data_IF_081611605472
#
_entry.id   IF_081611605472
#
_cell.length_a   1.000
_cell.length_b   1.000
_cell.length_c   1.000
_cell.angle_alpha   90.00
_cell.angle_beta   90.00
_cell.angle_gamma   90.00
#
_symmetry.space_group_name_H-M   'P 1'
#
loop_
_entity.id
_entity.type
_entity.pdbx_description
1 polymer ?
#
# COMPACT_ATOMS: atom_id res chain seq x y z
N UNK A 1 -27.09 65.26 -33.22
CA UNK A 1 -26.59 65.01 -31.89
C UNK A 1 -26.39 63.47 -31.64
N UNK A 2 -24.97 63.09 -32.29
CA UNK A 2 -24.32 61.59 -32.47
C UNK A 2 -23.96 60.74 -31.42
N UNK A 3 -24.68 60.30 -30.55
CA UNK A 3 -24.35 59.49 -28.94
C UNK A 3 -22.87 58.33 -29.64
N UNK A 4 -21.64 58.39 -29.67
CA UNK A 4 -20.35 57.55 -29.92
C UNK A 4 -21.20 56.42 -29.04
N UNK A 5 -21.11 54.98 -29.72
CA UNK A 5 -21.41 53.44 -29.67
C UNK A 5 -19.94 52.96 -29.14
N UNK A 6 -19.80 53.79 -27.24
CA UNK A 6 -18.46 53.45 -26.55
C UNK A 6 -19.11 52.03 -26.17
N UNK A 7 -19.90 51.28 -26.28
CA UNK A 7 -20.40 50.12 -25.80
C UNK A 7 -19.97 48.73 -26.98
N UNK A 8 -19.77 49.09 -28.42
CA UNK A 8 -19.05 47.96 -28.78
C UNK A 8 -17.47 48.08 -29.18
N UNK A 9 -16.99 49.33 -28.14
CA UNK A 9 -15.52 49.23 -28.21
C UNK A 9 -14.85 47.97 -27.54
N UNK A 10 -13.40 47.76 -27.87
CA UNK A 10 -12.54 46.90 -27.13
C UNK A 10 -12.78 47.38 -25.39
N UNK A 11 -12.51 46.15 -24.77
CA UNK A 11 -12.22 46.54 -23.06
C UNK A 11 -11.06 47.07 -22.97
N UNK A 12 -11.22 48.32 -22.05
CA UNK A 12 -9.93 49.39 -21.39
C UNK A 12 -9.22 47.67 -20.34
N UNK A 13 -7.73 48.31 -20.42
CA UNK A 13 -6.87 47.90 -20.06
C UNK A 13 -7.36 47.61 -18.13
N UNK A 14 -7.81 48.83 -17.78
CA UNK A 14 -8.08 49.06 -16.67
C UNK A 14 -9.10 47.75 -16.19
N UNK A 15 -10.39 47.20 -17.21
CA UNK A 15 -11.06 47.06 -17.12
C UNK A 15 -10.87 45.54 -16.83
N UNK A 16 -9.97 44.79 -17.70
CA UNK A 16 -9.49 43.35 -17.90
C UNK A 16 -8.73 43.53 -15.75
N UNK A 17 -7.84 44.25 -15.92
CA UNK A 17 -7.28 44.41 -14.70
C UNK A 17 -7.74 44.26 -13.65
N UNK A 18 -8.96 45.13 -13.43
CA UNK A 18 -10.10 44.90 -12.28
C UNK A 18 -10.93 43.59 -12.29
N UNK A 19 -11.05 42.84 -13.59
CA UNK A 19 -11.58 41.45 -14.13
C UNK A 19 -10.80 40.83 -13.27
N UNK A 20 -9.62 40.86 -13.34
CA UNK A 20 -8.80 39.19 -13.08
C UNK A 20 -8.42 39.81 -11.40
N UNK A 21 -8.37 40.90 -10.68
CA UNK A 21 -8.66 41.37 -9.49
C UNK A 21 -9.40 40.68 -9.17
N UNK A 22 -10.89 41.35 -9.18
CA UNK A 22 -12.15 40.38 -8.61
C UNK A 22 -12.44 38.93 -8.81
N UNK A 23 -12.37 38.59 -10.12
CA UNK A 23 -11.70 36.66 -10.25
C UNK A 23 -11.05 36.11 -9.07
N UNK A 24 -9.79 36.41 -9.23
CA UNK A 24 -8.95 35.95 -7.89
C UNK A 24 -9.16 36.35 -6.74
N UNK A 25 -10.28 37.42 -6.33
CA UNK A 25 -10.47 37.57 -5.13
C UNK A 25 -12.25 36.92 -5.04
N UNK A 26 -12.68 36.27 -6.00
CA UNK A 26 -13.92 35.30 -5.95
C UNK A 26 -13.81 34.22 -6.26
N UNK A 27 -12.45 33.51 -6.46
CA UNK A 27 -12.26 31.83 -6.76
C UNK A 27 -12.47 31.77 -8.11
N UNK A 28 -13.25 32.23 -9.04
CA UNK A 28 -13.71 32.04 -9.79
C UNK A 28 -13.10 32.50 -11.61
N UNK A 29 -13.34 31.76 -12.48
CA UNK A 29 -12.95 32.34 -13.86
C UNK A 29 -14.08 32.81 -14.86
N UNK A 30 -13.66 33.94 -15.43
CA UNK A 30 -14.79 34.43 -16.77
C UNK A 30 -14.19 34.62 -17.86
N UNK A 31 -14.68 33.87 -19.18
CA UNK A 31 -14.25 34.17 -20.36
C UNK A 31 -13.99 35.64 -21.33
N UNK A 32 -12.96 35.80 -21.57
CA UNK A 32 -12.43 37.20 -22.04
C UNK A 32 -13.18 37.83 -23.12
N UNK A 33 -13.70 39.27 -22.23
CA UNK A 33 -14.54 40.37 -22.79
C UNK A 33 -13.91 40.67 -24.35
N UNK A 34 -15.05 40.52 -25.28
CA UNK A 34 -14.54 41.47 -26.35
C UNK A 34 -15.24 42.66 -26.44
N UNK A 35 -15.75 43.27 -25.35
CA UNK A 35 -16.25 44.44 -25.94
C UNK A 35 -15.93 45.28 -24.54
N UNK A 36 -16.26 46.32 -24.44
CA UNK A 36 -16.36 47.49 -22.86
C UNK A 36 -17.69 46.94 -22.11
N UNK A 37 -18.51 46.89 -22.64
CA UNK A 37 -20.16 46.51 -22.40
C UNK A 37 -19.98 45.34 -21.55
N UNK A 38 -19.57 44.29 -22.09
CA UNK A 38 -19.08 42.57 -21.99
C UNK A 38 -18.48 42.46 -20.90
N UNK A 39 -17.29 43.43 -20.48
CA UNK A 39 -16.36 43.72 -19.63
C UNK A 39 -17.00 44.34 -18.52
N UNK A 40 -18.32 45.42 -18.50
CA UNK A 40 -18.58 46.00 -17.32
C UNK A 40 -19.87 45.57 -16.56
N UNK A 41 -20.80 44.08 -17.47
CA UNK A 41 -21.67 43.35 -17.35
C UNK A 41 -20.51 41.99 -16.44
N UNK A 42 -19.81 41.43 -16.79
CA UNK A 42 -18.94 40.73 -16.09
C UNK A 42 -18.58 41.26 -14.62
N UNK A 43 -17.45 42.51 -13.85
CA UNK A 43 -17.56 43.47 -13.29
C UNK A 43 -18.79 43.16 -12.33
N UNK A 44 -19.70 43.72 -12.95
CA UNK A 44 -21.36 43.43 -11.92
C UNK A 44 -21.63 41.79 -11.14
N UNK A 45 -21.30 41.01 -11.90
CA UNK A 45 -21.66 39.92 -11.95
C UNK A 45 -20.38 39.80 -10.53
N UNK A 46 -19.26 39.86 -10.87
CA UNK A 46 -18.35 39.54 -10.42
C UNK A 46 -18.55 40.28 -8.58
N UNK A 47 -18.58 41.36 -8.81
CA UNK A 47 -19.02 42.55 -7.34
C UNK A 47 -20.21 41.86 -6.77
N UNK A 48 -21.38 41.33 -7.47
CA UNK A 48 -22.56 40.62 -6.80
C UNK A 48 -22.18 39.27 -6.10
N UNK A 49 -21.42 38.60 -6.77
CA UNK A 49 -20.81 36.94 -6.45
C UNK A 49 -19.55 37.51 -5.04
N UNK A 50 -18.59 38.66 -5.01
CA UNK A 50 -18.26 38.62 -3.80
C UNK A 50 -18.87 39.39 -2.58
N UNK A 51 -20.34 40.16 -3.05
CA UNK A 51 -21.03 40.45 -2.04
C UNK A 51 -21.73 39.41 -1.58
N UNK A 52 -22.22 38.24 -1.75
CA UNK A 52 -22.93 37.06 -1.89
C UNK A 52 -22.20 35.59 -1.18
N UNK A 53 -21.00 35.77 -1.57
CA UNK A 53 -20.12 34.50 -0.98
C UNK A 53 -19.15 35.06 0.02
N UNK A 54 -18.98 36.42 0.49
CA UNK A 54 -17.94 37.03 1.14
C UNK A 54 -16.36 36.70 0.50
N UNK A 55 -15.77 37.58 0.97
CA UNK A 55 -14.17 37.17 0.42
C UNK A 55 -13.85 35.78 1.09
N UNK A 56 -13.80 34.95 0.52
CA UNK A 56 -12.69 34.16 0.49
C UNK A 56 -11.52 34.14 1.18
N UNK A 57 -11.46 33.91 2.18
CA UNK A 57 -9.94 34.18 2.94
C UNK A 57 -9.48 32.80 2.24
N UNK A 58 -8.40 33.05 1.38
CA UNK A 58 -6.92 31.57 1.31
C UNK A 58 -7.37 31.55 3.08
N UNK A 59 -7.27 30.54 3.39
CA UNK A 59 -6.74 30.01 5.02
C UNK A 59 -5.18 30.25 4.38
N UNK A 60 -4.72 30.47 5.41
CA UNK A 60 -3.29 31.17 5.81
C UNK A 60 -2.56 29.62 5.13
N UNK A 61 -1.77 29.41 4.11
CA UNK A 61 -1.30 28.52 3.85
C UNK A 61 -0.85 27.66 4.94
N UNK A 62 -0.95 26.60 5.56
CA UNK A 62 -0.74 26.10 6.70
C UNK A 62 0.94 25.82 6.57
N UNK A 63 1.62 26.63 7.09
CA UNK A 63 2.73 26.06 7.68
C UNK A 63 3.75 24.87 7.16
N UNK A 64 4.12 25.14 6.30
CA UNK A 64 4.64 23.81 5.45
C UNK A 64 4.01 22.44 5.81
N UNK A 65 3.19 21.86 5.02
CA UNK A 65 2.95 20.15 5.55
C UNK A 65 4.03 19.11 5.09
N UNK A 66 5.47 19.89 5.31
CA UNK A 66 6.71 19.12 5.68
C UNK A 66 7.00 19.22 6.78
N UNK A 67 6.55 20.04 7.51
CA UNK A 67 6.75 20.21 9.41
C UNK A 67 5.84 19.31 10.01
N UNK A 68 4.97 18.48 9.09
CA UNK A 68 3.70 18.19 10.17
C UNK A 68 4.55 16.83 10.27
N UNK A 69 4.79 16.13 11.52
CA UNK A 69 5.51 15.12 11.36
C UNK A 69 4.19 13.78 10.48
N UNK A 70 4.04 13.20 9.93
CA UNK A 70 3.68 12.29 8.96
C UNK A 70 2.46 11.41 10.85
N UNK A 71 1.56 11.25 10.23
CA UNK A 71 0.75 10.02 11.42
C UNK A 71 1.31 9.20 11.71
N UNK A 72 2.41 8.41 11.37
CA UNK A 72 3.11 7.27 11.35
C UNK A 72 4.50 7.67 11.76
N UNK A 73 5.00 8.81 11.60
CA UNK A 73 6.58 9.40 12.14
C UNK A 73 6.41 8.81 13.60
N UNK A 74 7.56 8.74 14.20
CA UNK A 74 8.14 8.08 15.37
C UNK A 74 8.19 9.07 16.22
N UNK A 75 7.54 8.73 17.29
CA UNK A 75 7.42 10.18 18.66
C UNK A 75 8.68 10.21 19.49
N UNK A 76 9.40 11.49 19.79
CA UNK A 76 10.71 11.90 20.74
C UNK A 76 10.24 10.18 21.91
N UNK A 77 8.75 9.90 22.79
CA UNK A 77 8.79 9.24 23.16
C UNK A 77 8.85 7.51 23.00
N UNK A 78 8.68 7.27 21.70
CA UNK A 78 8.42 6.17 21.12
C UNK A 78 10.02 5.84 20.99
N UNK A 79 11.32 6.36 20.98
CA UNK A 79 12.55 6.30 20.53
C UNK A 79 13.40 6.20 22.21
N UNK A 80 12.67 6.84 22.80
CA UNK A 80 13.35 6.79 24.12
C UNK A 80 13.34 5.58 24.75
N UNK A 81 15.12 4.61 25.26
CA UNK A 81 14.90 3.86 25.97
C UNK A 81 16.61 3.14 25.37
N UNK A 82 17.04 3.05 25.85
CA UNK A 82 18.91 2.71 25.86
C UNK A 82 19.05 1.74 25.82
N UNK A 83 18.93 0.31 25.36
CA UNK A 83 19.41 -0.94 25.73
C UNK A 83 18.45 -1.81 26.74
N UNK A 84 18.74 -2.76 27.53
CA UNK A 84 17.89 -3.72 27.85
C UNK A 84 16.81 -3.13 28.96
N UNK A 85 17.04 -1.75 29.24
CA UNK A 85 15.74 -0.49 30.00
C UNK A 85 14.41 -0.57 29.24
N UNK A 86 14.88 -0.55 27.89
CA UNK A 86 13.87 -0.10 27.46
C UNK A 86 12.59 -0.86 27.56
N UNK A 87 11.51 0.11 28.04
CA UNK A 87 10.02 -0.80 28.59
C UNK A 87 9.06 0.00 27.76
N UNK A 88 7.91 -0.83 27.07
CA UNK A 88 7.03 0.18 26.41
C UNK A 88 6.19 0.00 27.80
N UNK A 89 5.85 1.43 28.23
CA UNK A 89 5.05 2.03 28.71
C UNK A 89 3.35 2.00 28.62
N UNK A 90 3.17 1.39 27.19
CA UNK A 90 1.67 0.64 27.14
C UNK A 90 1.76 -0.43 26.91
N UNK A 91 1.23 -1.42 27.39
CA UNK A 91 0.76 -2.81 26.40
C UNK A 91 0.23 -2.17 25.18
N UNK A 92 0.59 -2.56 24.21
CA UNK A 92 -0.36 -2.46 22.93
C UNK A 92 -1.65 -3.39 23.07
N UNK A 93 -2.83 -2.89 22.97
CA UNK A 93 -3.92 -3.94 22.65
C UNK A 93 -3.63 -5.04 21.58
N UNK A 94 -3.86 -5.92 22.01
CA UNK A 94 -2.96 -7.35 21.47
C UNK A 94 -3.54 -6.70 20.08
N UNK A 95 -2.69 -7.02 19.46
CA UNK A 95 -3.31 -6.55 18.21
C UNK A 95 -3.43 -7.67 17.27
N UNK A 96 -5.07 -8.23 17.36
CA UNK A 96 -5.43 -9.01 16.94
C UNK A 96 -4.79 -9.12 15.34
N UNK A 97 -3.96 -9.54 14.81
CA UNK A 97 -4.25 -9.75 13.28
C UNK A 97 -5.46 -10.58 13.34
N UNK A 98 -6.77 -10.10 12.58
CA UNK A 98 -6.77 -10.19 11.99
C UNK A 98 -7.12 -10.94 9.98
N UNK A 99 -6.04 -11.19 10.43
CA UNK A 99 -5.84 -12.40 9.37
C UNK A 99 -7.19 -12.79 9.22
N UNK A 100 -8.04 -12.71 7.61
CA UNK A 100 -8.79 -13.90 7.94
C UNK A 100 -8.44 -15.63 7.51
N UNK A 101 -8.28 -16.02 8.96
CA UNK A 101 -7.97 -17.20 8.99
C UNK A 101 -8.52 -17.83 7.91
N UNK A 102 -8.14 -17.82 6.23
CA UNK A 102 -8.88 -18.71 5.72
C UNK A 102 -8.86 -20.44 6.07
N UNK A 103 -9.61 -20.54 6.40
CA UNK A 103 -10.02 -21.90 7.22
C UNK A 103 -8.75 -22.59 6.90
N UNK A 104 -7.98 -23.21 7.59
CA UNK A 104 -6.56 -23.50 6.90
C UNK A 104 -7.11 -25.01 7.04
N UNK A 105 -7.07 -25.79 5.98
CA UNK A 105 -7.82 -27.09 5.67
C UNK A 105 -6.76 -28.21 6.78
N UNK A 106 -7.30 -29.12 6.88
CA UNK A 106 -7.07 -30.70 7.96
C UNK A 106 -5.24 -30.55 7.29
N UNK A 107 -4.43 -30.64 8.15
CA UNK A 107 -3.06 -31.28 8.03
C UNK A 107 -2.77 -32.10 7.79
N UNK A 108 -2.72 -33.17 6.26
CA UNK A 108 -3.13 -33.85 5.56
C UNK A 108 -1.70 -34.51 5.72
N UNK A 109 -1.24 -35.67 6.06
CA UNK A 109 0.48 -36.45 5.79
C UNK A 109 0.34 -36.87 4.71
N UNK A 110 1.37 -36.75 3.58
CA UNK A 110 1.34 -36.96 2.46
C UNK A 110 2.38 -38.19 1.87
N UNK A 111 3.58 -38.38 2.85
CA UNK A 111 4.47 -39.11 2.90
C UNK A 111 5.25 -38.89 4.01
N UNK A 112 5.92 -40.02 4.47
CA UNK A 112 6.92 -40.62 5.75
C UNK A 112 8.31 -40.69 5.39
N UNK A 113 9.60 -40.23 5.41
CA UNK A 113 10.22 -40.57 5.17
C UNK A 113 11.79 -40.68 6.21
N UNK A 114 13.12 -41.08 6.19
CA UNK A 114 14.11 -40.91 6.88
C UNK A 114 15.39 -40.42 6.27
N UNK A 115 15.79 -39.60 7.13
CA UNK A 115 17.13 -39.14 6.72
C UNK A 115 18.07 -38.56 8.19
N UNK A 116 19.46 -39.16 7.99
CA UNK A 116 20.25 -38.72 9.03
C UNK A 116 19.86 -39.90 9.90
N UNK A 117 18.83 -40.31 9.87
CA UNK A 117 18.43 -41.53 11.83
C UNK A 117 17.51 -40.30 11.71
N UNK A 118 16.69 -40.03 11.39
CA UNK A 118 15.66 -38.91 11.55
C UNK A 118 14.47 -39.02 10.95
N UNK A 119 13.10 -39.53 11.83
CA UNK A 119 12.27 -39.27 10.55
C UNK A 119 11.43 -38.27 10.24
N UNK A 120 10.76 -37.68 8.92
CA UNK A 120 10.45 -36.83 8.78
C UNK A 120 8.66 -36.96 8.02
N UNK A 121 8.18 -35.98 7.85
CA UNK A 121 6.53 -36.25 7.40
C UNK A 121 6.33 -35.05 6.91
N UNK A 122 6.41 -35.22 5.17
CA UNK A 122 5.42 -34.37 4.41
C UNK A 122 3.85 -33.97 4.56
N UNK A 123 3.10 -32.77 5.24
CA UNK A 123 2.17 -32.62 4.98
C UNK A 123 1.77 -31.17 3.98
N UNK A 124 0.63 -31.36 3.55
CA UNK A 124 -0.28 -30.84 3.01
C UNK A 124 -1.24 -30.29 3.53
N UNK A 125 -1.52 -29.27 3.46
CA UNK A 125 -2.28 -28.29 3.20
C UNK A 125 -2.85 -27.03 2.99
N UNK A 126 -4.40 -27.35 2.94
CA UNK A 126 -5.17 -26.49 1.77
C UNK A 126 -5.03 -24.94 2.26
N UNK A 127 -4.52 -24.12 1.97
CA UNK A 127 -5.13 -22.56 2.47
C UNK A 127 -5.55 -21.87 1.17
N UNK A 128 -6.75 -21.25 1.28
CA UNK A 128 -7.33 -20.29 0.40
C UNK A 128 -7.70 -20.76 -1.03
N UNK A 129 -7.99 -21.99 -1.03
CA UNK A 129 -7.95 -22.85 -2.60
C UNK A 129 -6.69 -23.30 -2.77
N UNK A 130 -5.43 -23.34 -2.53
CA UNK A 130 -4.33 -23.68 -2.87
C UNK A 130 -3.91 -25.27 -1.60
N UNK A 131 -2.71 -25.71 -2.66
CA UNK A 131 -2.07 -26.44 -1.36
C UNK A 131 -0.92 -25.98 -1.13
N UNK A 132 -0.18 -25.96 0.08
CA UNK A 132 0.81 -25.67 0.78
C UNK A 132 2.09 -26.93 1.10
N UNK A 133 2.76 -27.12 0.99
CA UNK A 133 3.33 -28.55 1.41
C UNK A 133 4.93 -28.23 2.04
N UNK A 134 4.79 -28.52 3.74
CA UNK A 134 5.98 -28.62 4.49
C UNK A 134 6.10 -29.76 5.24
N UNK A 135 7.76 -29.81 5.41
CA UNK A 135 8.64 -30.69 5.88
C UNK A 135 9.10 -30.68 7.14
N UNK A 136 8.40 -31.46 8.43
CA UNK A 136 8.49 -31.35 9.68
C UNK A 136 9.13 -32.88 10.34
N UNK A 137 10.23 -32.60 11.12
CA UNK A 137 10.31 -34.08 11.69
C UNK A 137 8.78 -34.81 12.25
N UNK A 138 9.12 -35.85 12.35
CA UNK A 138 7.59 -36.94 12.71
C UNK A 138 7.79 -36.60 14.58
N UNK A 139 8.98 -36.43 14.97
CA UNK A 139 8.88 -36.31 16.43
C UNK A 139 10.11 -35.88 16.99
N UNK A 140 10.20 -35.12 18.16
CA UNK A 140 10.93 -33.88 18.98
C UNK A 140 10.83 -32.64 18.11
N UNK A 141 11.99 -32.03 18.63
CA UNK A 141 12.28 -30.09 17.97
C UNK A 141 13.25 -30.83 16.50
N UNK A 142 12.92 -29.83 15.56
CA UNK A 142 13.57 -29.61 14.97
C UNK A 142 13.19 -28.74 13.32
N UNK A 143 13.75 -28.21 12.68
CA UNK A 143 13.74 -27.36 11.58
C UNK A 143 12.55 -27.66 10.43
N UNK A 144 11.33 -27.11 10.52
CA UNK A 144 10.20 -27.35 9.31
C UNK A 144 11.04 -26.48 8.09
N UNK A 145 10.72 -27.35 6.99
CA UNK A 145 11.10 -26.65 5.82
C UNK A 145 9.82 -26.49 5.05
N UNK A 146 9.51 -25.35 4.43
CA UNK A 146 8.69 -24.99 3.13
C UNK A 146 8.92 -25.70 1.99
N UNK A 147 8.31 -27.00 2.02
CA UNK A 147 8.68 -27.35 0.24
C UNK A 147 7.87 -26.27 -1.24
N UNK A 148 6.90 -26.28 -0.92
CA UNK A 148 5.92 -25.96 -2.03
C UNK A 148 4.84 -24.72 -2.00
N UNK A 149 4.72 -23.81 -2.09
CA UNK A 149 3.64 -22.71 -1.85
C UNK A 149 2.62 -22.66 -3.24
N UNK A 150 1.04 -22.70 -3.12
CA UNK A 150 0.48 -22.45 -4.14
C UNK A 150 0.76 -23.14 -5.25
N UNK A 151 0.31 -24.74 -4.95
CA UNK A 151 0.44 -25.62 -5.51
C UNK A 151 -1.62 -25.45 -6.11
N UNK A 152 -1.80 -25.30 -7.34
CA UNK A 152 -2.53 -24.84 -8.08
C UNK A 152 -3.80 -26.12 -7.95
N UNK A 153 -4.77 -26.09 -8.58
CA UNK A 153 -5.53 -27.49 -8.60
C UNK A 153 -5.17 -28.42 -10.27
N UNK A 154 -3.83 -28.04 -9.90
CA UNK A 154 -3.35 -28.69 -10.92
C UNK A 154 -3.73 -30.66 -11.35
N UNK A 155 -3.98 -30.89 -10.14
CA UNK A 155 -4.63 -32.44 -10.30
C UNK A 155 -3.34 -32.76 -8.93
N UNK A 156 -4.11 -33.77 -8.49
CA UNK A 156 -3.93 -34.93 -7.76
C UNK A 156 -2.11 -35.49 -8.26
N UNK A 157 -1.89 -35.73 -9.13
CA UNK A 157 -1.03 -36.18 -9.98
C UNK A 157 0.13 -35.13 -9.53
N UNK A 158 -0.11 -33.99 -9.73
CA UNK A 158 1.10 -32.96 -9.51
C UNK A 158 1.78 -33.44 -7.92
N UNK A 159 0.81 -33.44 -7.38
CA UNK A 159 0.85 -33.63 -5.63
C UNK A 159 1.74 -34.65 -5.83
N UNK A 160 1.21 -35.89 -5.92
CA UNK A 160 2.15 -37.17 -6.11
C UNK A 160 3.88 -37.50 -6.48
N UNK A 161 3.55 -36.53 -7.68
CA UNK A 161 4.82 -36.66 -8.59
C UNK A 161 5.68 -35.73 -7.95
N UNK A 162 5.24 -34.59 -7.05
CA UNK A 162 6.46 -33.34 -6.33
C UNK A 162 6.72 -34.78 -4.92
N UNK A 163 5.76 -34.89 -4.71
CA UNK A 163 6.18 -35.67 -3.30
C UNK A 163 7.36 -37.09 -3.38
N UNK A 164 7.30 -38.03 -4.31
CA UNK A 164 8.10 -38.56 -4.94
C UNK A 164 9.41 -38.80 -5.25
N UNK A 165 9.39 -37.37 -5.64
CA UNK A 165 11.07 -36.54 -6.59
C UNK A 165 11.84 -36.00 -5.39
N UNK A 166 10.38 -35.70 -3.73
CA UNK A 166 11.45 -34.98 -2.91
C UNK A 166 12.05 -36.08 -2.17
N UNK A 167 11.16 -37.16 -2.09
CA UNK A 167 11.42 -38.42 -1.15
C UNK A 167 12.28 -39.06 -1.81
N UNK A 168 12.42 -39.20 -3.13
CA UNK A 168 14.09 -39.87 -3.97
C UNK A 168 14.97 -39.02 -3.96
N UNK A 169 14.95 -37.43 -4.05
CA UNK A 169 16.00 -36.28 -3.47
C UNK A 169 16.79 -36.53 -2.18
N UNK A 170 15.40 -36.98 -1.00
CA UNK A 170 16.04 -36.60 0.63
C UNK A 170 16.86 -37.77 0.89
N UNK A 171 16.03 -39.26 -0.23
CA UNK A 171 16.92 -40.58 -0.03
C UNK A 171 18.67 -40.40 -0.43
N UNK A 172 18.25 -40.00 -1.75
CA UNK A 172 20.02 -40.17 -2.99
C UNK A 172 20.99 -39.14 -2.33
N UNK A 173 20.47 -38.03 -1.17
CA UNK A 173 21.16 -37.09 -1.04
C UNK A 173 21.60 -37.57 0.51
N UNK A 174 20.93 -38.46 1.04
CA UNK A 174 20.94 -39.01 2.39
C UNK A 174 21.00 -37.49 3.56
N UNK A 175 20.10 -36.48 2.78
CA UNK A 175 20.24 -35.26 3.33
C UNK A 175 18.74 -34.16 3.04
N UNK A 176 18.24 -33.63 3.74
CA UNK A 176 17.07 -32.70 3.57
C UNK A 176 17.19 -32.12 2.61
N UNK A 177 16.44 -32.23 1.03
CA UNK A 177 16.62 -31.92 0.11
C UNK A 177 16.73 -30.06 0.06
N UNK A 178 15.71 -29.17 0.99
CA UNK A 178 15.51 -27.67 1.64
C UNK A 178 17.39 -27.41 2.14
N UNK A 179 17.57 -28.29 2.75
CA UNK A 179 19.00 -27.86 3.24
C UNK A 179 20.21 -27.98 2.44
N UNK A 180 20.23 -29.14 1.47
CA UNK A 180 21.69 -29.22 0.47
C UNK A 180 21.30 -28.14 -0.20
N UNK A 181 20.09 -27.52 -0.63
CA UNK A 181 19.54 -26.22 -1.74
C UNK A 181 20.56 -25.00 -1.18
N UNK A 182 20.31 -24.88 -0.03
CA UNK A 182 21.14 -23.40 0.87
C UNK A 182 22.72 -23.56 1.00
N UNK A 183 23.10 -25.08 0.76
CA UNK A 183 24.17 -24.84 1.12
C UNK A 183 25.12 -25.17 -0.48
N UNK A 184 24.29 -25.10 -1.27
CA UNK A 184 25.25 -25.54 -2.73
C UNK A 184 25.12 -23.92 -3.28
N UNK A 185 24.46 -22.92 -2.97
CA UNK A 185 23.94 -21.56 -3.39
C UNK A 185 25.32 -20.33 -2.43
N UNK A 186 25.98 -21.16 -1.11
CA UNK A 186 27.02 -20.88 -0.51
C UNK A 186 28.03 -21.07 -1.02
N UNK A 187 28.15 -22.41 -1.89
CA UNK A 187 29.61 -22.75 -2.53
C UNK A 187 30.16 -22.06 -3.88
N UNK A 188 29.06 -21.12 -3.78
CA UNK A 188 29.09 -20.42 -5.45
C UNK A 188 29.16 -18.79 -5.80
N UNK A 189 29.49 -18.25 -4.51
CA UNK A 189 30.11 -17.20 -3.81
C UNK A 189 31.75 -17.69 -3.55
#
# INVERSE_FOLDING_TARGET
MTRRTSSTSAPTAKQLAYLRDLAMQTGTTFSGPQTRRQASSEIERLKQLRATRGRPLEAPRRSDRAEEPYATAARPSEVSGFGSQATWKVRPPAIVRTVRQGRAGELTELSRYEVGGVQRVLYGQRIAGSVTITDRPAAGSGRSYLVERGLEHDGYSTLRALVADYTQQAHALQEIPMTSSILRRELQQ
#
